data_IF_765522496647
#
_entry.id   IF_765522496647
#
_cell.length_a   1.000
_cell.length_b   1.000
_cell.length_c   1.000
_cell.angle_alpha   90.00
_cell.angle_beta   90.00
_cell.angle_gamma   90.00
#
_symmetry.space_group_name_H-M   'P 1'
#
loop_
_entity.id
_entity.type
_entity.pdbx_description
1 polymer ?
#
# COMPACT_ATOMS: atom_id res chain seq x y z
N UNK A 1 -7.64 -24.00 -11.45
CA UNK A 1 -7.86 -22.55 -10.61
C UNK A 1 -6.72 -22.05 -9.60
N UNK A 2 -6.73 -21.10 -10.01
CA UNK A 2 -5.51 -20.31 -9.49
C UNK A 2 -5.87 -20.08 -8.11
N UNK A 3 -4.82 -20.15 -7.29
CA UNK A 3 -5.24 -19.36 -5.48
C UNK A 3 -4.89 -18.19 -5.79
N UNK A 4 -5.82 -17.10 -5.40
CA UNK A 4 -5.74 -15.55 -5.41
C UNK A 4 -5.20 -16.06 -3.79
N UNK A 5 -3.13 -15.57 -3.56
CA UNK A 5 -3.28 -15.46 -2.27
C UNK A 5 -3.61 -14.25 -1.81
N UNK A 6 -4.71 -13.85 -0.25
CA UNK A 6 -4.37 -12.93 0.43
C UNK A 6 -3.19 -12.33 1.02
N UNK A 7 -2.93 -11.13 0.58
CA UNK A 7 -1.70 -10.71 1.46
C UNK A 7 -1.91 -10.46 2.62
N UNK A 8 -1.24 -10.64 3.60
CA UNK A 8 -1.37 -10.81 5.22
C UNK A 8 -0.67 -9.73 5.89
N UNK A 9 0.43 -9.56 5.48
CA UNK A 9 0.97 -8.45 5.97
C UNK A 9 2.50 -7.80 4.74
N UNK A 10 2.61 -6.57 4.81
CA UNK A 10 3.91 -6.20 3.98
C UNK A 10 4.41 -5.11 5.18
N UNK A 11 5.43 -5.43 5.27
CA UNK A 11 7.04 -4.77 6.07
C UNK A 11 8.26 -5.19 5.39
N UNK A 12 8.67 -3.63 5.72
CA UNK A 12 9.79 -3.51 4.96
C UNK A 12 10.32 -1.89 5.34
N UNK A 13 11.77 -1.54 5.09
CA UNK A 13 12.06 -0.72 5.20
C UNK A 13 12.39 -0.01 4.09
N UNK A 14 12.01 1.25 4.06
CA UNK A 14 11.81 1.69 2.56
C UNK A 14 13.20 2.35 2.02
N UNK A 15 13.66 2.45 0.89
CA UNK A 15 14.51 2.90 0.53
C UNK A 15 14.26 3.58 -1.33
N UNK A 16 14.83 4.71 -1.60
CA UNK A 16 14.56 5.20 -2.72
C UNK A 16 15.17 4.43 -3.76
N UNK A 17 14.79 3.16 -3.94
CA UNK A 17 15.29 2.66 -4.81
C UNK A 17 14.12 2.37 -6.26
N UNK A 18 13.93 2.72 -7.09
CA UNK A 18 12.41 2.24 -8.63
C UNK A 18 12.44 0.87 -8.92
N UNK A 19 11.69 -0.18 -8.23
CA UNK A 19 11.73 -1.43 -9.07
C UNK A 19 10.88 -0.70 -10.24
N UNK A 20 10.87 -1.62 -10.75
CA UNK A 20 10.22 -2.01 -12.24
C UNK A 20 8.80 -2.16 -12.47
N UNK A 21 7.97 -1.54 -13.50
CA UNK A 21 6.84 -1.66 -13.33
C UNK A 21 6.28 -2.73 -13.65
N UNK A 22 5.03 -4.10 -13.14
CA UNK A 22 4.61 -5.00 -14.53
C UNK A 22 2.89 -4.59 -14.05
N UNK A 23 3.16 -3.87 -15.47
CA UNK A 23 1.43 -4.07 -16.20
C UNK A 23 0.05 -5.00 -15.92
N UNK A 24 0.65 -5.85 -16.05
CA UNK A 24 -0.09 -7.49 -16.25
C UNK A 24 -0.65 -7.19 -15.07
N UNK A 25 0.06 -7.02 -14.05
CA UNK A 25 -0.42 -7.19 -12.16
C UNK A 25 -1.11 -6.59 -11.73
N UNK A 26 -1.09 -4.66 -12.53
CA UNK A 26 -1.89 -4.01 -12.16
C UNK A 26 -3.16 -3.95 -12.66
N UNK A 27 -3.42 -4.92 -14.07
CA UNK A 27 -4.57 -5.32 -14.27
C UNK A 27 -5.59 -6.40 -13.99
N UNK A 28 -4.88 -7.49 -13.05
CA UNK A 28 -5.68 -8.27 -12.19
C UNK A 28 -5.39 -7.80 -11.21
N UNK A 29 -4.66 -7.28 -10.44
CA UNK A 29 -5.33 -6.26 -8.85
C UNK A 29 -6.29 -5.20 -8.86
N UNK A 30 -6.42 -4.86 -9.80
CA UNK A 30 -8.00 -3.89 -10.57
C UNK A 30 -7.94 -2.77 -11.23
N UNK A 31 -6.71 -2.97 -12.49
CA UNK A 31 -7.50 -2.29 -13.14
C UNK A 31 -8.28 -2.63 -14.88
N UNK A 32 -9.13 -3.86 -14.13
CA UNK A 32 -9.87 -4.71 -15.13
C UNK A 32 -11.23 -4.71 -14.73
N UNK A 33 -11.25 -4.61 -13.31
CA UNK A 33 -12.93 -4.95 -13.04
C UNK A 33 -14.04 -4.44 -11.99
N UNK A 34 -13.44 -2.97 -11.81
CA UNK A 34 -14.92 -2.04 -11.07
C UNK A 34 -14.59 -0.39 -11.51
N UNK A 35 -15.77 0.28 -11.87
CA UNK A 35 -15.50 1.41 -11.93
C UNK A 35 -15.45 2.54 -10.86
N UNK A 36 -14.04 2.93 -10.51
CA UNK A 36 -13.98 3.58 -8.90
C UNK A 36 -12.71 2.76 -8.18
N UNK A 37 -12.09 1.59 -8.56
CA UNK A 37 -11.26 0.94 -7.88
C UNK A 37 -10.10 1.14 -8.47
N UNK A 38 -8.67 0.84 -7.78
CA UNK A 38 -7.48 1.14 -8.86
C UNK A 38 -6.42 -0.39 -8.22
N UNK A 39 -5.80 -0.82 -8.93
CA UNK A 39 -4.59 -1.81 -8.04
C UNK A 39 -3.96 -0.86 -7.64
N UNK A 40 -4.07 -0.21 -6.17
CA UNK A 40 -3.34 0.07 -5.12
C UNK A 40 -1.85 -0.34 -4.75
N UNK A 41 -0.78 -0.10 -4.92
CA UNK A 41 -0.15 -0.30 -4.71
C UNK A 41 0.22 -0.12 -2.94
N UNK A 42 0.23 -1.24 -1.99
CA UNK A 42 0.19 -0.85 -0.65
C UNK A 42 1.67 0.15 -0.38
N UNK A 43 2.74 -0.36 -1.36
CA UNK A 43 3.71 0.60 -1.31
C UNK A 43 4.25 0.95 -2.05
N UNK A 44 4.39 2.35 -3.08
CA UNK A 44 4.58 3.04 -4.29
C UNK A 44 6.22 2.41 -4.79
N UNK A 45 5.73 1.91 -5.87
CA UNK A 45 7.33 1.77 -6.31
C UNK A 45 7.99 2.48 -6.69
N UNK A 46 8.74 3.64 -5.57
CA UNK A 46 9.59 4.47 -6.00
C UNK A 46 10.29 3.94 -4.74
N UNK A 47 9.43 3.06 -3.70
CA UNK A 47 10.17 2.58 -2.42
C UNK A 47 10.54 1.46 -2.95
N UNK A 48 11.57 0.62 -2.62
CA UNK A 48 11.95 -0.75 -3.08
C UNK A 48 11.59 -1.66 -1.69
N UNK A 49 10.17 -2.03 -1.84
CA UNK A 49 8.83 -2.41 -1.30
C UNK A 49 9.25 -4.10 -2.03
N UNK A 50 8.61 -5.23 -1.35
CA UNK A 50 8.38 -6.69 -1.68
C UNK A 50 8.14 -6.72 -3.02
N UNK A 51 7.98 -7.33 -4.09
CA UNK A 51 7.87 -7.44 -5.39
C UNK A 51 6.48 -7.09 -6.12
N UNK A 52 5.86 -6.72 -7.05
CA UNK A 52 4.73 -6.00 -7.56
C UNK A 52 3.68 -7.30 -6.72
N UNK A 53 3.70 -8.46 -6.69
CA UNK A 53 2.86 -9.63 -6.47
C UNK A 53 2.66 -9.81 -4.96
N UNK A 54 2.73 -8.76 -4.03
CA UNK A 54 2.60 -8.92 -2.46
C UNK A 54 1.87 -7.34 -2.66
N UNK A 55 1.93 -6.07 -3.18
CA UNK A 55 1.85 -5.26 -3.03
C UNK A 55 0.85 -4.27 -4.23
N UNK A 56 -0.07 -5.22 -4.09
CA UNK A 56 -1.18 -4.46 -5.34
C UNK A 56 -2.50 -5.42 -4.95
N UNK A 57 -3.34 -4.30 -4.00
CA UNK A 57 -4.65 -4.84 -3.51
C UNK A 57 -5.66 -4.08 -3.89
N UNK A 58 -6.68 -4.43 -4.47
CA UNK A 58 -7.89 -3.29 -4.57
C UNK A 58 -8.07 -2.58 -3.55
N UNK A 59 -8.24 -0.69 -4.18
CA UNK A 59 -8.13 0.24 -3.08
C UNK A 59 -9.08 1.05 -3.79
N UNK A 60 -9.87 1.60 -2.65
CA UNK A 60 -10.21 2.69 -3.24
C UNK A 60 -9.72 4.14 -4.07
N UNK A 61 -9.83 4.44 -5.29
CA UNK A 61 -9.23 5.48 -5.71
C UNK A 61 -8.97 6.63 -5.36
N UNK A 62 -10.24 7.28 -4.41
CA UNK A 62 -10.16 8.45 -3.64
C UNK A 62 -9.30 8.41 -2.74
N UNK A 63 -8.63 7.01 -1.84
CA UNK A 63 -8.33 7.00 -1.06
C UNK A 63 -6.71 6.57 -0.89
N UNK A 64 -6.47 5.77 -2.36
CA UNK A 64 -4.96 5.79 -3.23
C UNK A 64 -4.29 7.47 -3.78
N UNK A 65 -5.73 8.12 -4.06
CA UNK A 65 -5.15 9.30 -4.83
C UNK A 65 -4.55 10.38 -3.71
N UNK A 66 -5.78 10.09 -2.39
CA UNK A 66 -5.58 11.52 -1.31
C UNK A 66 -4.59 11.29 -0.21
N UNK A 67 -5.25 10.31 0.78
CA UNK A 67 -4.79 10.53 1.96
C UNK A 67 -3.24 9.28 1.99
N UNK A 68 -3.63 8.42 1.25
CA UNK A 68 -2.61 7.55 1.32
C UNK A 68 -1.19 8.18 0.58
N UNK A 69 -1.76 8.78 -0.57
CA UNK A 69 -0.49 9.27 -1.70
C UNK A 69 0.30 10.76 -0.68
N UNK A 70 -0.52 11.31 0.17
CA UNK A 70 0.17 12.06 1.39
C UNK A 70 1.23 11.63 2.30
N UNK A 71 0.51 9.98 2.89
CA UNK A 71 1.28 9.63 3.67
C UNK A 71 2.58 9.17 2.99
N UNK A 72 2.69 8.34 1.72
CA UNK A 72 3.99 8.46 1.18
C UNK A 72 4.54 9.32 0.87
N UNK A 73 4.24 10.32 0.24
CA UNK A 73 4.99 11.56 0.34
C UNK A 73 5.65 11.83 1.61
N UNK A 74 5.48 12.13 2.60
CA UNK A 74 5.48 12.29 3.72
C UNK A 74 6.80 11.47 4.30
N UNK A 75 7.06 9.94 4.15
CA UNK A 75 7.76 8.94 3.74
C UNK A 75 8.95 9.01 2.72
N UNK A 76 8.47 9.66 1.75
CA UNK A 76 9.52 10.31 0.35
C UNK A 76 10.24 11.49 1.09
N UNK A 77 9.98 12.14 1.77
CA UNK A 77 10.49 13.53 2.18
C UNK A 77 11.64 12.95 3.43
N UNK A 78 11.22 12.12 4.36
CA UNK A 78 12.25 11.88 4.96
C UNK A 78 13.29 11.05 4.75
N UNK A 79 13.11 9.97 3.64
CA UNK A 79 14.40 9.70 2.64
C UNK A 79 14.97 10.53 2.53
N UNK A 80 14.61 11.54 2.02
CA UNK A 80 15.39 12.40 0.63
C UNK A 80 16.44 13.36 2.12
N UNK A 81 15.87 13.56 3.11
CA UNK A 81 16.30 13.94 4.42
C UNK A 81 17.34 12.92 5.31
N UNK A 82 17.35 12.00 4.44
CA UNK A 82 18.71 10.69 5.09
C UNK A 82 17.77 10.14 6.22
N UNK A 83 17.00 10.39 6.61
CA UNK A 83 15.96 10.01 7.38
C UNK A 83 15.60 8.18 7.62
N UNK A 84 15.87 7.24 8.39
CA UNK A 84 15.55 5.86 8.05
C UNK A 84 13.58 6.02 8.19
N UNK A 85 13.41 4.85 7.19
CA UNK A 85 11.76 4.98 7.16
C UNK A 85 11.28 3.22 7.17
N UNK A 86 11.14 2.95 8.79
CA UNK A 86 9.97 1.36 8.58
C UNK A 86 8.98 1.94 8.27
N UNK A 87 8.26 0.85 8.26
CA UNK A 87 6.33 0.78 7.52
C UNK A 87 6.29 -1.15 7.58
N UNK A 88 4.92 -1.46 8.29
CA UNK A 88 4.48 -2.23 8.53
C UNK A 88 2.61 -1.99 7.83
N UNK A 89 2.03 -2.48 7.16
CA UNK A 89 0.41 -2.60 6.36
C UNK A 89 0.03 -3.98 6.43
N UNK A 90 -1.10 -3.76 6.92
CA UNK A 90 -1.77 -5.28 7.69
C UNK A 90 -2.97 -4.92 6.70
N UNK A 91 -3.21 -5.01 5.71
CA UNK A 91 -5.08 -5.19 4.77
C UNK A 91 -5.41 -6.47 6.28
N UNK A 92 -7.23 -5.60 6.29
CA UNK A 92 -8.15 -6.42 6.98
C UNK A 92 -9.23 -6.78 6.20
N UNK A 93 -9.78 -7.63 6.25
CA UNK A 93 -10.70 -8.53 5.74
C UNK A 93 -11.95 -8.88 5.98
N UNK A 94 -13.01 -8.89 5.58
CA UNK A 94 -14.33 -9.62 6.25
C UNK A 94 -14.43 -10.79 5.08
N UNK A 95 -15.00 -11.70 5.99
CA UNK A 95 -15.70 -13.15 5.25
C UNK A 95 -14.64 -13.53 4.39
N UNK A 96 -14.52 -13.70 3.18
CA UNK A 96 -14.07 -14.14 1.77
C UNK A 96 -13.74 -13.42 0.65
N UNK A 97 -13.47 -11.91 0.69
CA UNK A 97 -13.33 -11.21 0.10
C UNK A 97 -12.12 -10.72 -0.02
N UNK A 98 -11.58 -10.68 -1.50
CA UNK A 98 -9.65 -10.78 -1.82
C UNK A 98 -10.01 -8.80 -1.97
N UNK A 99 -11.12 -8.14 -1.52
CA UNK A 99 -10.94 -6.72 -1.03
C UNK A 99 -11.36 -6.53 -0.10
N UNK A 100 -9.69 -5.88 0.34
CA UNK A 100 -9.76 -5.21 2.02
C UNK A 100 -10.45 -4.24 2.73
N UNK A 101 -11.58 -4.26 3.61
CA UNK A 101 -12.25 -3.31 4.23
C UNK A 101 -11.47 -2.24 4.83
N UNK A 102 -10.03 -2.27 5.43
CA UNK A 102 -9.49 -1.87 5.92
C UNK A 102 -8.03 -1.79 5.88
N UNK A 103 -6.89 -1.09 6.15
CA UNK A 103 -5.57 -0.80 5.96
C UNK A 103 -4.92 -0.46 7.31
N UNK A 104 -4.33 -1.43 8.37
CA UNK A 104 -3.71 -0.93 9.12
C UNK A 104 -2.36 -0.78 8.96
N UNK A 105 -1.74 0.65 9.14
CA UNK A 105 -0.36 0.96 8.36
C UNK A 105 0.08 1.89 9.92
N UNK A 106 1.74 0.92 10.53
CA UNK A 106 2.17 1.63 11.25
C UNK A 106 3.51 1.75 10.41
N UNK A 107 4.07 2.84 10.91
CA UNK A 107 5.33 3.61 10.67
C UNK A 107 6.19 4.27 11.41
N UNK A 108 7.47 4.13 11.61
CA UNK A 108 8.73 5.23 12.44
C UNK A 108 9.70 5.76 10.86
N UNK A 109 9.77 6.81 11.86
CA UNK A 109 10.89 7.92 10.55
C UNK A 109 11.78 8.25 11.69
N UNK A 110 13.39 7.87 11.52
CA UNK A 110 14.42 8.31 12.51
C UNK A 110 14.29 7.62 13.53
N UNK A 111 14.08 6.14 13.34
CA UNK A 111 13.71 5.44 14.41
C UNK A 111 13.08 6.18 15.94
N UNK A 112 12.20 7.33 15.55
CA UNK A 112 10.82 8.06 16.26
C UNK A 112 9.79 6.69 16.52
N UNK A 113 9.17 7.58 17.96
CA UNK A 113 7.69 5.75 18.21
C UNK A 113 7.02 5.65 16.86
N UNK A 114 6.62 4.83 16.35
CA UNK A 114 5.56 4.19 15.66
C UNK A 114 4.73 4.77 15.90
N UNK A 115 3.92 5.40 14.28
CA UNK A 115 2.60 6.05 14.30
C UNK A 115 1.75 4.97 14.04
N UNK A 116 0.45 4.31 14.01
CA UNK A 116 -0.91 3.76 13.86
C UNK A 116 -1.66 4.85 12.95
N UNK A 117 -1.89 4.49 11.78
CA UNK A 117 -3.08 4.87 11.18
C UNK A 117 -4.14 4.07 10.76
N UNK A 118 -5.22 4.00 10.71
CA UNK A 118 -6.26 2.99 10.02
C UNK A 118 -6.97 3.99 9.05
N UNK A 119 -7.05 3.06 8.28
CA UNK A 119 -8.02 3.87 6.61
C UNK A 119 -8.73 2.91 6.62
N UNK A 120 -9.65 3.17 6.07
CA UNK A 120 -11.04 2.69 5.64
C UNK A 120 -11.22 2.67 4.27
N UNK A 121 -11.00 1.48 3.54
CA UNK A 121 -11.05 1.62 1.83
C UNK A 121 -12.28 1.87 1.35
N UNK A 122 -12.59 2.88 1.72
CA UNK A 122 -13.57 3.72 1.43
C UNK A 122 -13.50 5.47 0.57
N UNK A 123 -14.16 5.99 0.21
CA UNK A 123 -13.74 7.51 0.22
C UNK A 123 -13.69 8.43 1.02
N UNK A 124 -11.95 9.01 1.33
CA UNK A 124 -11.81 9.75 2.06
C UNK A 124 -10.32 8.92 3.20
N UNK A 125 -11.07 7.39 3.01
CA UNK A 125 -10.65 6.97 4.27
C UNK A 125 -11.16 6.67 5.75
N UNK A 126 -12.27 7.42 5.81
CA UNK A 126 -12.68 7.37 6.87
C UNK A 126 -14.21 6.75 7.65
#
# INVERSE_FOLDING_TARGET
>A
MSPFFLVEKVESNLSLTKNDRNTYQQCVAGKCGVTGEEGGHLIASIFNGPGERLNLLPMNGNLNKGTWKTMENTWASALKEGKQVSVKIEPVYSGKSVRPDSFNVEYSIGGARPKEIVFKNSPGGN
#
